data_IF_147423308664
#
_entry.id   IF_147423308664
#
_cell.length_a   1.000
_cell.length_b   1.000
_cell.length_c   1.000
_cell.angle_alpha   90.00
_cell.angle_beta   90.00
_cell.angle_gamma   90.00
#
_symmetry.space_group_name_H-M   'P 1'
#
loop_
_entity.id
_entity.type
_entity.pdbx_description
1 polymer ?
#
# COMPACT_ATOMS: atom_id res chain seq x y z
N UNK A 1 32.08 -15.04 -36.50
CA UNK A 1 31.60 -14.35 -35.20
C UNK A 1 30.35 -13.77 -35.37
N UNK A 2 29.51 -14.63 -34.47
CA UNK A 2 27.96 -13.72 -34.21
C UNK A 2 28.11 -12.45 -33.19
N UNK A 3 27.55 -11.15 -33.70
CA UNK A 3 27.45 -9.81 -33.08
C UNK A 3 26.46 -10.28 -32.39
N UNK A 4 26.43 -11.03 -30.94
CA UNK A 4 25.69 -11.15 -30.00
C UNK A 4 25.08 -9.44 -29.38
N UNK A 5 24.03 -9.35 -29.20
CA UNK A 5 23.75 -7.85 -29.01
C UNK A 5 24.12 -8.16 -27.35
N UNK A 6 23.87 -7.12 -26.30
CA UNK A 6 24.65 -6.58 -24.94
C UNK A 6 23.83 -7.26 -24.06
N UNK A 7 22.77 -7.04 -24.03
CA UNK A 7 21.69 -7.74 -23.63
C UNK A 7 22.13 -9.60 -23.49
N UNK A 8 21.68 -10.11 -24.49
CA UNK A 8 22.39 -11.57 -24.15
C UNK A 8 23.61 -11.85 -23.84
N UNK A 9 24.73 -11.05 -23.72
CA UNK A 9 25.76 -11.44 -23.26
C UNK A 9 25.75 -11.41 -22.16
N UNK A 10 24.64 -10.12 -21.40
CA UNK A 10 25.24 -10.23 -19.95
C UNK A 10 24.24 -11.36 -19.56
N UNK A 11 23.14 -11.65 -20.04
CA UNK A 11 21.83 -13.15 -19.44
C UNK A 11 22.61 -14.45 -19.30
N UNK A 12 23.49 -14.70 -20.62
CA UNK A 12 24.74 -16.22 -20.54
C UNK A 12 25.53 -15.83 -19.40
N UNK A 13 26.08 -14.92 -19.19
CA UNK A 13 27.15 -14.45 -18.15
C UNK A 13 26.37 -14.90 -17.22
N UNK A 14 25.09 -14.03 -16.51
CA UNK A 14 24.88 -14.50 -15.17
C UNK A 14 23.95 -15.97 -15.01
N UNK A 15 23.72 -16.46 -15.96
CA UNK A 15 23.06 -17.67 -16.25
C UNK A 15 23.79 -18.86 -16.03
N UNK A 16 25.21 -18.93 -16.36
CA UNK A 16 26.41 -19.58 -16.03
C UNK A 16 26.44 -20.42 -17.71
N UNK A 17 25.55 -20.43 -18.92
CA UNK A 17 25.29 -20.92 -19.88
C UNK A 17 26.62 -20.78 -21.23
N UNK A 18 27.77 -20.09 -20.54
CA UNK A 18 28.97 -19.89 -21.43
C UNK A 18 30.19 -20.75 -20.64
N UNK A 19 30.61 -21.19 -21.39
CA UNK A 19 31.90 -21.91 -21.60
C UNK A 19 33.17 -20.98 -20.99
N UNK A 20 33.86 -21.77 -20.44
CA UNK A 20 35.31 -21.06 -20.02
C UNK A 20 36.03 -20.02 -20.70
N UNK A 21 36.26 -20.46 -22.04
CA UNK A 21 36.26 -19.29 -23.17
C UNK A 21 35.37 -18.18 -23.45
N UNK A 22 34.19 -18.83 -23.48
CA UNK A 22 33.40 -17.79 -23.74
C UNK A 22 32.93 -16.91 -22.81
N UNK A 23 33.32 -16.75 -21.78
CA UNK A 23 33.15 -16.68 -20.68
C UNK A 23 33.88 -15.51 -20.39
N UNK A 24 35.59 -15.72 -20.78
CA UNK A 24 36.69 -14.84 -21.05
C UNK A 24 36.34 -13.44 -21.75
N UNK A 25 36.06 -14.41 -22.99
CA UNK A 25 34.91 -13.63 -24.16
C UNK A 25 34.35 -12.28 -23.74
N UNK A 26 33.33 -12.62 -23.23
CA UNK A 26 32.34 -11.55 -22.31
C UNK A 26 32.79 -10.88 -21.80
N UNK A 27 33.43 -11.47 -20.80
CA UNK A 27 34.03 -10.44 -19.76
C UNK A 27 34.94 -9.13 -20.37
N UNK A 28 36.07 -9.43 -21.33
CA UNK A 28 36.54 -8.71 -22.20
C UNK A 28 35.21 -7.88 -23.20
N UNK A 29 34.21 -8.28 -23.35
CA UNK A 29 33.24 -7.12 -24.32
C UNK A 29 32.63 -6.69 -23.10
N UNK A 30 32.20 -6.70 -21.91
CA UNK A 30 31.23 -6.19 -20.98
C UNK A 30 32.55 -5.31 -20.57
N UNK A 31 33.66 -5.26 -20.33
CA UNK A 31 34.66 -4.24 -19.70
C UNK A 31 34.31 -3.37 -21.12
N UNK A 32 34.68 -3.62 -22.22
CA UNK A 32 34.93 -2.45 -23.42
C UNK A 32 33.66 -1.48 -23.05
N UNK A 33 32.33 -2.65 -23.62
CA UNK A 33 31.08 -1.41 -23.59
C UNK A 33 30.48 -1.00 -22.38
N UNK A 34 30.45 0.31 -22.21
CA UNK A 34 29.66 1.23 -21.62
C UNK A 34 28.40 1.07 -20.74
N UNK A 35 27.65 0.12 -21.86
CA UNK A 35 25.88 0.00 -21.42
C UNK A 35 26.09 -1.35 -21.21
N UNK A 36 26.95 -2.60 -21.24
CA UNK A 36 26.75 -4.13 -20.64
C UNK A 36 27.44 -3.79 -19.73
N UNK A 37 27.99 -2.41 -18.56
CA UNK A 37 28.63 -2.68 -17.72
C UNK A 37 27.48 -2.39 -16.85
N UNK A 38 26.71 -1.32 -17.08
CA UNK A 38 25.28 -0.49 -16.69
C UNK A 38 24.51 -1.66 -16.50
N UNK A 39 24.40 -2.51 -17.54
CA UNK A 39 23.14 -3.76 -17.08
C UNK A 39 23.76 -4.42 -16.12
N UNK A 40 24.96 -5.14 -16.21
CA UNK A 40 25.81 -6.26 -15.06
C UNK A 40 25.82 -5.41 -13.71
N UNK A 41 25.88 -4.23 -13.75
CA UNK A 41 25.45 -3.29 -12.44
C UNK A 41 24.04 -3.59 -11.32
N UNK A 42 23.30 -2.77 -12.86
CA UNK A 42 21.61 -2.94 -12.16
C UNK A 42 21.32 -4.46 -11.74
N UNK A 43 21.52 -5.62 -12.78
CA UNK A 43 20.96 -6.79 -12.47
C UNK A 43 21.70 -7.44 -10.55
N UNK A 44 23.37 -6.58 -10.76
CA UNK A 44 23.94 -7.21 -9.48
C UNK A 44 23.29 -6.52 -8.26
N UNK A 45 22.84 -5.18 -8.43
CA UNK A 45 22.15 -4.63 -7.18
C UNK A 45 20.85 -4.88 -7.04
N UNK A 46 20.21 -5.24 -8.11
CA UNK A 46 18.16 -5.85 -7.86
C UNK A 46 18.94 -7.03 -7.08
N UNK A 47 19.80 -8.32 -7.38
CA UNK A 47 19.87 -9.51 -6.90
C UNK A 47 20.29 -8.61 -5.46
N UNK A 48 21.39 -7.89 -5.25
CA UNK A 48 21.41 -7.61 -3.65
C UNK A 48 20.74 -7.09 -2.74
N UNK A 49 19.99 -6.19 -3.38
CA UNK A 49 18.64 -5.44 -2.56
C UNK A 49 17.36 -6.47 -2.08
N UNK A 50 17.04 -7.53 -3.26
CA UNK A 50 16.05 -8.69 -2.87
C UNK A 50 16.81 -9.39 -1.53
N UNK A 51 18.66 -9.71 -1.69
CA UNK A 51 18.58 -10.63 -0.71
C UNK A 51 19.25 -9.55 0.83
N UNK A 52 19.33 -8.23 0.65
CA UNK A 52 18.94 -7.40 2.02
C UNK A 52 17.45 -7.34 2.61
N UNK A 53 17.08 -7.68 1.62
CA UNK A 53 15.29 -7.23 2.07
C UNK A 53 14.74 -8.72 2.64
N UNK A 54 15.13 -9.70 2.32
CA UNK A 54 15.74 -11.00 3.25
C UNK A 54 15.56 -10.78 4.49
N UNK A 55 14.53 -10.79 5.40
CA UNK A 55 14.60 -10.39 6.65
C UNK A 55 14.90 -11.36 7.54
N UNK A 56 15.92 -11.24 8.92
CA UNK A 56 16.20 -12.25 9.07
C UNK A 56 15.46 -13.20 10.21
N UNK A 57 15.39 -14.95 10.29
CA UNK A 57 14.16 -15.30 10.74
C UNK A 57 14.64 -15.10 12.16
N UNK A 58 13.78 -14.36 13.22
CA UNK A 58 13.84 -14.27 14.42
C UNK A 58 14.24 -15.52 15.62
N UNK A 59 15.28 -15.09 16.23
CA UNK A 59 15.87 -16.38 17.17
C UNK A 59 14.58 -17.20 18.12
N UNK A 60 15.17 -18.14 18.48
CA UNK A 60 14.20 -19.35 18.64
C UNK A 60 13.64 -19.13 19.81
N UNK A 61 14.05 -17.79 20.81
CA UNK A 61 13.80 -17.62 21.98
C UNK A 61 12.74 -16.40 22.08
N UNK A 62 12.75 -15.51 21.00
CA UNK A 62 11.88 -14.40 20.36
C UNK A 62 10.35 -14.88 21.07
N UNK A 63 10.25 -16.37 20.98
CA UNK A 63 8.28 -16.53 21.28
C UNK A 63 8.12 -16.30 22.73
N UNK A 64 9.57 -17.06 23.61
CA UNK A 64 9.41 -17.18 25.03
C UNK A 64 9.74 -16.13 25.09
N UNK A 65 10.45 -14.99 25.11
CA UNK A 65 10.51 -13.64 25.69
C UNK A 65 9.35 -12.63 25.46
N UNK A 66 8.29 -13.08 24.60
CA UNK A 66 7.17 -12.63 24.13
C UNK A 66 6.09 -12.80 25.21
N UNK A 67 5.73 -14.35 25.86
CA UNK A 67 5.17 -14.77 26.41
C UNK A 67 5.52 -14.26 27.98
N UNK A 68 6.64 -14.22 28.27
CA UNK A 68 7.03 -13.49 29.91
C UNK A 68 6.64 -12.10 30.20
N UNK A 69 6.85 -11.48 28.89
CA UNK A 69 5.86 -10.08 29.41
C UNK A 69 4.70 -9.73 28.77
N UNK A 70 3.58 -10.72 28.86
CA UNK A 70 2.12 -10.80 28.97
C UNK A 70 1.74 -10.57 30.22
N UNK A 71 2.40 -11.60 30.86
CA UNK A 71 2.10 -11.61 32.50
C UNK A 71 1.92 -10.53 33.79
N UNK A 72 3.13 -9.69 33.26
CA UNK A 72 3.18 -8.38 34.38
C UNK A 72 2.34 -7.15 33.87
N UNK A 73 1.91 -7.15 33.03
CA UNK A 73 0.78 -6.25 32.70
C UNK A 73 -0.65 -5.66 32.70
N UNK A 74 -0.81 -6.34 33.96
CA UNK A 74 -2.24 -6.42 34.26
C UNK A 74 -2.98 -5.20 34.68
N UNK A 75 -2.87 -3.95 33.86
CA UNK A 75 -3.36 -2.99 34.24
C UNK A 75 -4.84 -2.55 32.94
N UNK A 76 -6.24 -2.25 33.67
CA UNK A 76 -7.19 -2.58 32.83
C UNK A 76 -6.91 -1.61 31.80
N UNK A 77 -7.10 -2.08 30.77
CA UNK A 77 -6.91 -1.20 29.41
C UNK A 77 -7.98 0.04 29.29
N UNK A 78 -7.65 0.98 28.90
CA UNK A 78 -8.77 2.11 28.54
C UNK A 78 -9.95 2.11 27.86
N UNK A 79 -11.05 2.25 27.97
CA UNK A 79 -12.20 1.64 27.09
C UNK A 79 -11.97 2.64 25.60
N UNK A 80 -12.56 1.70 24.83
CA UNK A 80 -13.10 2.43 23.52
C UNK A 80 -13.36 3.73 23.47
N UNK A 81 -13.97 4.18 24.63
CA UNK A 81 -14.60 5.77 24.46
C UNK A 81 -13.45 6.28 24.31
N UNK A 82 -12.72 6.18 25.78
CA UNK A 82 -11.27 7.12 25.72
C UNK A 82 -10.92 7.28 24.90
N UNK A 83 -10.52 6.76 24.05
CA UNK A 83 -9.36 6.34 22.74
C UNK A 83 -9.97 7.06 21.78
N UNK A 84 -11.57 7.06 21.65
CA UNK A 84 -12.13 7.95 20.39
C UNK A 84 -12.29 9.56 21.18
N UNK A 85 -12.08 9.85 22.32
CA UNK A 85 -11.93 11.33 22.91
C UNK A 85 -10.67 11.78 22.87
N UNK A 86 -10.30 11.04 23.12
CA UNK A 86 -8.03 11.76 22.97
C UNK A 86 -8.18 11.96 21.16
N UNK A 87 -8.50 11.21 20.59
CA UNK A 87 -8.20 11.38 19.09
C UNK A 87 -9.31 12.41 18.20
N UNK A 88 -10.59 12.79 19.27
CA UNK A 88 -11.58 14.14 19.47
C UNK A 88 -10.84 15.41 19.27
N UNK A 89 -9.82 15.24 20.16
CA UNK A 89 -9.36 16.35 20.98
C UNK A 89 -8.20 16.78 20.14
N UNK A 90 -7.67 15.74 19.32
CA UNK A 90 -6.58 15.70 18.38
C UNK A 90 -6.95 16.50 17.43
N UNK A 91 -7.58 15.80 16.77
CA UNK A 91 -8.12 16.62 15.67
C UNK A 91 -9.12 17.73 15.78
N UNK A 92 -9.34 18.21 17.30
CA UNK A 92 -9.87 19.35 16.86
C UNK A 92 -8.81 20.82 17.64
N UNK A 93 -7.57 20.52 17.72
CA UNK A 93 -6.73 21.38 17.55
C UNK A 93 -6.62 21.97 16.37
N UNK A 94 -6.75 23.61 15.95
CA UNK A 94 -6.47 24.23 15.21
C UNK A 94 -5.60 24.46 14.64
N UNK A 95 -5.46 23.53 13.43
CA UNK A 95 -3.57 23.91 12.69
C UNK A 95 -3.81 24.45 11.48
N UNK A 96 -4.54 24.89 10.61
CA UNK A 96 -4.49 25.68 9.83
C UNK A 96 -5.69 26.89 9.39
N UNK A 97 -5.05 28.24 9.55
CA UNK A 97 -5.68 29.50 9.15
C UNK A 97 -5.61 29.21 7.64
N UNK A 98 -7.03 28.96 7.15
CA UNK A 98 -7.44 29.25 5.85
C UNK A 98 -8.11 30.35 6.22
N UNK A 99 -7.51 31.61 5.29
CA UNK A 99 -7.88 32.73 4.61
C UNK A 99 -9.06 32.75 3.86
N UNK A 100 -10.46 32.17 4.30
CA UNK A 100 -11.52 32.03 3.50
C UNK A 100 -11.96 33.98 3.38
N UNK A 101 -12.33 33.17 2.00
CA UNK A 101 -12.90 34.88 1.34
C UNK A 101 -14.37 34.38 1.27
N UNK A 102 -15.42 35.19 1.86
CA UNK A 102 -16.95 35.26 2.32
C UNK A 102 -17.78 34.58 1.40
N UNK A 103 -17.35 34.22 0.30
CA UNK A 103 -18.19 33.32 -1.39
C UNK A 103 -18.60 32.24 -0.65
N UNK A 104 -18.62 31.37 -0.17
CA UNK A 104 -18.34 30.19 -0.08
C UNK A 104 -18.90 29.42 1.27
N UNK A 105 -19.65 30.35 2.23
CA UNK A 105 -20.51 29.81 3.60
C UNK A 105 -21.86 29.13 3.09
N UNK A 106 -22.38 29.62 1.90
CA UNK A 106 -23.80 29.32 1.19
C UNK A 106 -23.89 27.79 1.27
N UNK A 107 -23.16 27.46 0.30
CA UNK A 107 -23.51 26.10 -0.05
C UNK A 107 -23.39 25.11 0.20
N UNK A 108 -22.21 25.04 1.43
CA UNK A 108 -21.99 23.50 2.40
C UNK A 108 -23.43 23.55 3.42
N UNK A 109 -23.75 24.56 3.91
CA UNK A 109 -24.93 24.68 4.92
C UNK A 109 -26.23 24.04 4.26
N UNK A 110 -26.26 24.43 3.02
CA UNK A 110 -27.72 23.67 2.33
C UNK A 110 -27.75 22.17 2.15
N UNK A 111 -26.38 21.65 2.55
CA UNK A 111 -26.13 20.11 1.85
C UNK A 111 -27.00 19.52 3.11
N UNK A 112 -26.53 19.72 4.46
CA UNK A 112 -26.56 18.98 5.86
C UNK A 112 -28.17 19.36 6.29
N UNK A 113 -28.91 19.97 5.64
CA UNK A 113 -30.54 20.48 6.55
C UNK A 113 -31.58 19.62 5.67
N UNK A 114 -31.36 19.17 4.60
CA UNK A 114 -32.03 18.12 3.60
C UNK A 114 -32.54 16.75 4.19
N UNK A 115 -31.37 15.87 4.84
CA UNK A 115 -31.64 14.62 5.66
C UNK A 115 -32.05 14.60 6.42
N UNK A 116 -32.48 15.37 7.44
CA UNK A 116 -32.90 15.16 8.87
C UNK A 116 -34.46 15.44 9.22
N UNK A 117 -35.65 15.21 8.26
CA UNK A 117 -37.04 15.66 8.00
C UNK A 117 -37.56 15.06 7.83
N UNK A 118 -37.80 13.34 7.50
CA UNK A 118 -38.57 12.66 6.83
C UNK A 118 -39.24 11.88 7.30
N UNK A 119 -38.87 11.25 8.94
CA UNK A 119 -39.96 10.26 9.19
C UNK A 119 -39.89 10.36 11.23
N UNK A 120 -40.61 11.35 11.37
CA UNK A 120 -40.77 11.19 12.74
C UNK A 120 -41.60 9.99 13.37
N UNK A 121 -42.26 10.06 14.79
CA UNK A 121 -41.98 8.97 15.76
C UNK A 121 -43.30 8.24 16.56
N UNK A 122 -43.09 7.13 16.45
CA UNK A 122 -45.03 6.31 17.53
C UNK A 122 -43.77 5.26 17.85
N UNK A 123 -43.61 5.42 19.54
CA UNK A 123 -44.58 4.90 20.48
C UNK A 123 -43.52 3.64 20.99
N UNK A 124 -43.16 3.26 22.39
CA UNK A 124 -42.41 2.44 22.65
C UNK A 124 -43.92 1.24 23.25
N UNK A 125 -43.49 -0.05 23.02
CA UNK A 125 -44.12 -1.02 23.38
C UNK A 125 -43.33 -2.00 24.12
N UNK A 126 -43.45 -2.81 25.86
CA UNK A 126 -43.00 -3.47 26.25
C UNK A 126 -43.53 -5.45 25.98
N UNK A 127 -42.66 -6.24 26.06
CA UNK A 127 -43.17 -7.43 26.10
C UNK A 127 -42.39 -8.84 25.43
N UNK A 128 -41.74 -9.36 26.10
CA UNK A 128 -41.05 -10.44 25.76
C UNK A 128 -41.74 -11.32 25.84
N UNK A 129 -41.52 -12.95 25.66
CA UNK A 129 -40.52 -13.60 25.60
C UNK A 129 -40.46 -15.02 24.46
N UNK A 130 -39.40 -15.59 24.31
CA UNK A 130 -39.18 -16.86 24.13
C UNK A 130 -39.35 -17.78 22.51
N UNK A 131 -38.16 -18.66 22.02
CA UNK A 131 -38.83 -20.09 21.46
C UNK A 131 -38.51 -20.38 20.02
N UNK A 132 -37.40 -20.46 20.10
CA UNK A 132 -36.64 -22.03 19.21
C UNK A 132 -36.71 -22.51 17.97
N UNK A 133 -36.12 -22.55 17.21
CA UNK A 133 -36.06 -23.70 16.57
C UNK A 133 -36.88 -23.64 14.88
N UNK A 134 -35.67 -23.82 13.70
CA UNK A 134 -36.13 -24.07 12.03
C UNK A 134 -34.51 -23.96 11.42
N UNK A 135 -34.26 -24.39 11.09
CA UNK A 135 -33.12 -24.86 10.05
C UNK A 135 -33.30 -25.19 8.86
N UNK A 136 -33.19 -24.40 7.71
CA UNK A 136 -32.68 -24.74 6.17
C UNK A 136 -31.97 -24.19 5.68
N UNK A 137 -30.83 -25.16 5.29
CA UNK A 137 -29.72 -24.55 4.49
C UNK A 137 -30.07 -24.08 2.98
N UNK A 138 -29.46 -22.93 2.69
CA UNK A 138 -28.93 -22.91 1.01
C UNK A 138 -27.46 -22.13 0.79
N UNK A 139 -26.57 -22.89 0.54
CA UNK A 139 -25.38 -22.86 0.11
C UNK A 139 -25.25 -21.26 -0.27
N UNK A 140 -23.82 -21.00 0.87
CA UNK A 140 -23.01 -20.01 0.37
C UNK A 140 -21.61 -20.61 -0.84
N UNK A 141 -21.60 -19.59 -1.27
CA UNK A 141 -20.16 -20.27 -1.90
C UNK A 141 -19.20 -19.59 -1.21
N UNK A 142 -18.49 -20.75 -1.21
CA UNK A 142 -17.25 -20.73 0.00
C UNK A 142 -15.98 -19.53 -0.92
N UNK A 143 -16.41 -18.50 0.26
CA UNK A 143 -14.79 -17.99 -0.26
C UNK A 143 -14.40 -17.55 1.35
N UNK A 144 -14.23 -18.52 1.62
CA UNK A 144 -13.37 -18.57 2.95
C UNK A 144 -11.79 -18.67 2.25
N UNK A 145 -11.16 -17.61 1.74
CA UNK A 145 -9.85 -17.06 1.81
C UNK A 145 -10.16 -16.46 3.18
N UNK A 146 -9.83 -16.79 4.29
CA UNK A 146 -9.35 -16.52 5.88
C UNK A 146 -7.79 -16.17 5.33
N UNK A 147 -7.20 -15.32 5.03
CA UNK A 147 -6.17 -14.62 4.74
C UNK A 147 -5.62 -14.73 6.11
N UNK A 148 -3.97 -15.60 5.55
CA UNK A 148 -3.50 -15.52 6.77
C UNK A 148 -3.05 -13.89 7.24
N UNK A 149 -3.79 -13.47 8.53
CA UNK A 149 -3.81 -11.87 8.62
C UNK A 149 -2.06 -11.44 8.77
N UNK A 150 -1.54 -11.47 8.51
CA UNK A 150 -0.24 -10.95 7.77
C UNK A 150 -0.16 -9.62 7.70
N UNK A 151 0.37 -8.43 7.83
CA UNK A 151 0.30 -6.74 7.09
C UNK A 151 1.87 -6.90 6.51
N UNK A 152 2.79 -7.16 5.36
CA UNK A 152 3.17 -6.87 4.81
C UNK A 152 3.40 -5.30 4.65
N UNK A 153 4.90 -4.45 4.57
CA UNK A 153 5.22 -3.72 4.65
C UNK A 153 5.36 -3.14 3.24
N UNK A 154 4.79 -2.32 2.45
CA UNK A 154 4.89 -2.66 0.97
C UNK A 154 5.39 -1.06 0.29
N UNK A 155 6.62 -1.09 -0.25
CA UNK A 155 7.18 0.49 -0.82
C UNK A 155 6.29 0.59 -1.78
N UNK A 156 6.01 1.72 -1.95
CA UNK A 156 5.21 2.84 -2.99
C UNK A 156 6.17 3.48 -3.82
N UNK A 157 6.17 3.40 -5.15
CA UNK A 157 6.99 4.77 -5.31
C UNK A 157 6.81 4.94 -7.13
N UNK A 158 6.86 6.45 -6.54
CA UNK A 158 6.33 7.39 -8.16
C UNK A 158 7.20 8.11 -8.53
N UNK A 159 7.88 8.02 -9.72
CA UNK A 159 8.32 9.70 -10.25
C UNK A 159 7.82 10.92 -10.62
N UNK A 160 7.89 11.98 -10.37
CA UNK A 160 7.34 13.50 -10.98
C UNK A 160 7.90 14.10 -10.14
N UNK A 161 8.58 14.98 -11.41
CA UNK A 161 9.77 16.34 -10.71
C UNK A 161 8.82 17.41 -10.79
N UNK A 162 7.09 17.57 -10.98
CA UNK A 162 6.53 18.37 -11.06
C UNK A 162 5.82 18.79 -9.93
N UNK A 163 5.48 17.87 -9.09
CA UNK A 163 4.80 17.56 -8.34
C UNK A 163 4.68 18.02 -7.09
N UNK A 164 3.71 18.57 -6.48
CA UNK A 164 3.93 19.36 -4.58
C UNK A 164 3.83 18.15 -4.19
N UNK A 165 3.41 17.80 -4.11
CA UNK A 165 3.09 16.35 -3.22
C UNK A 165 2.15 14.76 -4.15
N UNK A 166 2.97 14.29 -3.55
CA UNK A 166 2.05 12.40 -4.06
C UNK A 166 1.69 11.99 -2.85
N UNK A 167 0.41 11.38 -3.09
CA UNK A 167 -0.04 10.31 -2.09
C UNK A 167 -0.26 8.97 -2.43
N UNK A 168 -0.75 8.14 -1.62
CA UNK A 168 -1.26 6.33 -2.02
C UNK A 168 -2.58 6.09 -1.63
N UNK A 169 -3.44 5.60 -2.36
CA UNK A 169 -4.90 5.31 -1.61
C UNK A 169 -5.39 3.95 -2.30
N UNK A 170 -5.88 3.13 -1.15
CA UNK A 170 -6.42 2.21 -2.04
C UNK A 170 -7.56 1.22 -1.11
N UNK A 171 -7.80 0.22 -0.98
CA UNK A 171 -8.74 -0.32 -0.56
C UNK A 171 -8.29 -0.87 0.65
N UNK A 172 -7.15 -0.92 1.25
CA UNK A 172 -6.32 -0.99 2.39
C UNK A 172 -6.11 -0.09 3.40
N UNK A 173 -6.60 1.23 3.11
CA UNK A 173 -6.70 2.41 3.52
C UNK A 173 -7.97 2.73 3.32
N UNK A 174 -9.05 2.35 3.13
CA UNK A 174 -10.35 3.13 2.91
C UNK A 174 -10.29 4.46 1.67
N UNK A 175 -9.63 4.33 1.32
CA UNK A 175 -9.10 5.03 0.15
C UNK A 175 -8.43 6.71 0.40
N UNK A 176 -7.80 6.57 1.80
CA UNK A 176 -7.93 7.87 2.71
C UNK A 176 -6.52 8.14 1.79
N UNK A 177 -5.72 9.11 1.31
CA UNK A 177 -4.45 9.70 0.74
C UNK A 177 -3.53 9.42 1.97
N UNK A 178 -2.47 8.78 1.95
CA UNK A 178 -1.20 8.42 2.83
C UNK A 178 -0.04 8.85 2.12
N UNK A 179 0.62 10.61 2.49
CA UNK A 179 1.27 11.31 1.76
C UNK A 179 2.72 10.25 1.77
N UNK A 180 3.41 10.70 0.81
CA UNK A 180 4.98 9.64 0.53
C UNK A 180 6.14 11.11 0.26
N UNK A 181 7.33 10.47 0.49
CA UNK A 181 8.15 11.31 0.78
C UNK A 181 8.74 11.50 -0.60
N UNK A 182 9.46 13.05 -0.81
CA UNK A 182 9.66 12.95 -1.94
C UNK A 182 11.44 12.66 -1.76
N UNK A 183 12.49 12.25 -2.76
CA UNK A 183 13.81 11.72 -2.52
C UNK A 183 14.32 12.49 -4.45
N UNK A 184 15.83 13.23 -4.17
CA UNK A 184 16.18 13.09 -5.65
C UNK A 184 16.82 11.85 -5.79
N UNK A 185 17.11 11.31 -7.18
CA UNK A 185 17.81 9.83 -7.57
C UNK A 185 18.42 10.55 -8.62
N UNK A 186 19.26 10.28 -9.09
CA UNK A 186 19.41 10.40 -10.83
C UNK A 186 19.05 11.88 -11.46
N UNK A 187 18.95 13.02 -10.40
CA UNK A 187 18.42 14.10 -11.14
C UNK A 187 16.69 14.43 -11.36
N UNK A 188 16.06 12.96 -11.06
CA UNK A 188 14.78 13.46 -10.76
C UNK A 188 13.95 12.88 -9.13
N UNK A 189 12.90 13.48 -9.21
CA UNK A 189 12.32 13.16 -7.57
C UNK A 189 11.24 11.97 -7.47
N UNK A 190 11.69 11.07 -6.95
CA UNK A 190 11.07 9.74 -6.69
C UNK A 190 10.61 10.11 -5.13
N UNK A 191 9.16 10.13 -5.47
CA UNK A 191 8.25 10.12 -4.33
C UNK A 191 8.22 8.45 -3.98
N UNK A 192 8.77 8.19 -2.34
CA UNK A 192 8.29 6.72 -1.56
C UNK A 192 7.73 6.82 -0.71
N UNK A 193 7.37 6.29 0.24
CA UNK A 193 6.91 5.81 1.57
C UNK A 193 6.40 4.16 1.86
N UNK A 194 6.74 3.59 2.86
CA UNK A 194 6.52 2.27 3.04
C UNK A 194 4.66 2.58 3.38
N UNK A 195 4.45 1.31 3.33
CA UNK A 195 2.84 1.08 3.59
C UNK A 195 2.37 -0.61 4.15
N UNK A 196 2.02 -0.04 5.51
CA UNK A 196 1.02 -1.54 5.69
C UNK A 196 0.36 -2.09 4.85
N UNK A 197 0.19 -2.54 4.35
CA UNK A 197 -0.42 -3.35 3.02
C UNK A 197 -1.13 -5.31 3.53
N UNK A 198 -2.18 -5.27 4.17
CA UNK A 198 -3.02 -6.95 4.24
C UNK A 198 -2.32 -7.73 3.28
N UNK A 199 -1.98 -8.97 3.53
CA UNK A 199 -1.91 -9.89 2.53
C UNK A 199 -3.06 -10.10 1.35
N UNK A 200 -2.88 -10.46 0.59
CA UNK A 200 -3.96 -10.12 -0.67
C UNK A 200 -4.27 -9.53 -1.78
N UNK A 201 -5.32 -9.42 -2.41
CA UNK A 201 -4.97 -8.34 -3.67
C UNK A 201 -5.74 -7.77 -2.87
N UNK A 202 -4.94 -5.85 -3.69
CA UNK A 202 -5.49 -4.48 -3.55
C UNK A 202 -5.65 -3.47 -4.64
N UNK A 203 -6.83 -2.70 -4.58
CA UNK A 203 -6.42 -2.00 -5.69
C UNK A 203 -6.18 -0.31 -5.14
N UNK A 204 -5.13 -0.10 -5.79
CA UNK A 204 -4.80 1.48 -5.51
C UNK A 204 -4.68 2.33 -6.57
N UNK A 205 -4.40 3.89 -6.22
CA UNK A 205 -4.08 5.16 -7.19
C UNK A 205 -3.10 5.83 -6.36
N UNK A 206 -2.51 6.39 -6.97
CA UNK A 206 -1.73 7.75 -6.47
C UNK A 206 -2.76 8.90 -6.63
N UNK A 207 -2.34 9.65 -5.97
CA UNK A 207 -2.79 11.43 -5.59
C UNK A 207 -2.22 12.42 -5.82
N UNK A 208 -2.00 13.41 -6.70
CA UNK A 208 -1.04 14.37 -7.17
C UNK A 208 -1.77 15.41 -6.56
N UNK A 209 -1.12 16.23 -5.20
CA UNK A 209 -1.61 17.42 -5.07
C UNK A 209 -2.74 17.45 -4.50
N UNK A 210 -3.27 15.93 -3.85
CA UNK A 210 -4.54 15.85 -3.29
C UNK A 210 -5.69 16.21 -4.03
N UNK A 211 -5.71 16.34 -5.32
CA UNK A 211 -6.72 16.44 -6.53
C UNK A 211 -6.76 15.51 -7.67
N UNK A 212 -5.55 15.52 -7.99
CA UNK A 212 -5.10 14.57 -9.25
C UNK A 212 -5.02 12.75 -9.12
N UNK A 213 -6.21 11.97 -9.43
CA UNK A 213 -6.19 10.89 -9.26
C UNK A 213 -5.74 10.10 -10.63
N UNK A 214 -4.26 8.83 -10.27
CA UNK A 214 -3.56 8.99 -11.40
C UNK A 214 -3.28 7.27 -11.04
N UNK A 215 -3.49 6.62 -11.43
CA UNK A 215 -3.61 4.96 -11.96
C UNK A 215 -2.07 4.35 -12.09
N UNK A 216 -1.48 3.73 -11.85
CA UNK A 216 0.53 3.83 -11.50
C UNK A 216 0.60 3.23 -12.81
N UNK A 217 1.33 3.59 -13.42
CA UNK A 217 1.33 3.40 -14.77
C UNK A 217 1.93 2.05 -15.36
N UNK A 218 3.25 1.80 -13.84
CA UNK A 218 4.50 0.91 -13.75
C UNK A 218 3.21 -0.55 -12.98
N UNK A 219 1.88 -0.55 -12.64
CA UNK A 219 1.41 -1.45 -12.30
C UNK A 219 0.88 -3.00 -13.95
N UNK A 220 1.41 -4.09 -13.08
CA UNK A 220 1.35 -5.11 -14.59
C UNK A 220 -0.36 -5.58 -14.51
N UNK A 221 -0.93 -5.03 -13.76
CA UNK A 221 -2.02 -5.65 -13.75
C UNK A 221 -3.26 -4.17 -13.31
N UNK A 222 -3.93 -4.00 -14.11
CA UNK A 222 -5.16 -2.67 -14.17
C UNK A 222 -6.34 -3.20 -13.87
N UNK A 223 -7.53 -2.81 -13.26
CA UNK A 223 -8.75 -3.29 -12.94
C UNK A 223 -9.89 -1.95 -13.02
N UNK A 224 -10.92 -1.98 -14.06
CA UNK A 224 -11.34 -1.31 -14.27
C UNK A 224 -12.53 -0.48 -13.20
N UNK A 225 -12.58 0.17 -12.79
CA UNK A 225 -13.64 0.40 -12.22
C UNK A 225 -15.35 1.16 -11.96
N UNK A 226 -15.22 0.51 -12.96
CA UNK A 226 -17.15 0.17 -13.47
C UNK A 226 -17.22 2.38 -13.97
N UNK A 227 -16.74 3.09 -13.76
CA UNK A 227 -16.98 4.46 -14.18
C UNK A 227 -16.47 5.18 -14.74
N UNK A 228 -15.28 4.05 -15.75
CA UNK A 228 -14.41 4.73 -16.87
C UNK A 228 -13.24 4.77 -16.08
N UNK A 229 -12.22 4.69 -15.42
CA UNK A 229 -11.00 4.80 -14.45
C UNK A 229 -10.55 3.51 -14.66
N UNK A 230 -9.07 3.55 -14.37
CA UNK A 230 -8.67 1.97 -14.06
C UNK A 230 -8.17 2.47 -12.63
N UNK A 231 -8.00 0.92 -11.70
CA UNK A 231 -7.14 1.12 -10.32
C UNK A 231 -5.62 -0.15 -10.70
N UNK A 232 -5.26 0.46 -10.22
CA UNK A 232 -3.80 -0.28 -10.34
C UNK A 232 -3.92 -1.52 -9.47
N UNK A 233 -3.49 -2.98 -9.60
CA UNK A 233 -3.58 -3.77 -8.64
C UNK A 233 -2.44 -4.40 -8.31
N UNK A 234 -2.30 -4.85 -6.96
CA UNK A 234 -1.19 -4.97 -5.90
C UNK A 234 -1.81 -6.18 -5.43
N UNK A 235 -0.71 -7.46 -5.30
CA UNK A 235 -0.83 -8.67 -5.38
C UNK A 235 0.25 -8.70 -4.21
N UNK A 236 0.03 -9.25 -3.00
CA UNK A 236 0.72 -9.50 -1.83
C UNK A 236 1.05 -10.68 -1.16
#
# INVERSE_FOLDING_TARGET
MKNLDPDTIVRQFIDGDLSDEEVRAALHHIADDPEARSLLQFELQMTQDLAASRAPQPASDFAARTVEQLDEAEAPAPSVADRLHDWWEAVARPLVTIPVRPVHTVAILALVAAVGWLAGPLGPSPGSPESRTGSSASVQPTATASSRAGTVLTRFVYTNDTADSVAVAGDFNDWTPIPLSPHTVNGETVWTGLVPVPRGEHEYQFVINGERWVTDPLAPVQQDDGFGAKNAVLKL
#
